data_IF_845805625043
#
_entry.id   IF_845805625043
#
_cell.length_a   1.000
_cell.length_b   1.000
_cell.length_c   1.000
_cell.angle_alpha   90.00
_cell.angle_beta   90.00
_cell.angle_gamma   90.00
#
_symmetry.space_group_name_H-M   'P 1'
#
loop_
_entity.id
_entity.type
_entity.pdbx_description
1 polymer ?
2 non-polymer ?
3 non-polymer ?
4 water ?
#
# COMPACT_ATOMS: atom_id res chain seq x y z
N UNK A 1 7.82 3.81 12.61
CA UNK A 1 7.78 3.93 14.11
C UNK A 1 6.71 3.02 14.69
N UNK A 2 5.51 3.05 14.10
CA UNK A 2 4.43 2.18 14.52
C UNK A 2 4.80 0.76 14.10
N UNK A 3 4.36 -0.23 14.88
CA UNK A 3 4.55 -1.61 14.47
C UNK A 3 3.26 -2.20 13.92
N UNK A 4 3.37 -2.92 12.82
CA UNK A 4 2.20 -3.50 12.19
C UNK A 4 2.29 -5.00 12.23
N UNK A 5 1.15 -5.66 12.45
CA UNK A 5 1.11 -7.11 12.43
C UNK A 5 0.51 -7.61 11.11
N UNK A 6 1.33 -8.26 10.27
CA UNK A 6 0.96 -8.88 9.00
C UNK A 6 0.00 -10.07 9.16
N UNK A 7 -0.87 -10.28 8.17
CA UNK A 7 -1.71 -11.47 8.14
C UNK A 7 -0.84 -12.67 7.76
N UNK A 8 -1.30 -13.90 8.07
CA UNK A 8 -0.52 -15.13 7.85
C UNK A 8 0.13 -15.22 6.46
N UNK A 9 -0.64 -14.88 5.43
CA UNK A 9 -0.08 -14.91 4.09
C UNK A 9 1.09 -13.94 3.94
N UNK A 10 0.86 -12.67 4.26
CA UNK A 10 1.93 -11.69 4.07
C UNK A 10 3.09 -12.10 4.95
N UNK A 11 2.76 -12.69 6.09
CA UNK A 11 3.80 -13.17 6.97
C UNK A 11 4.61 -14.28 6.30
N UNK A 12 3.97 -15.33 5.81
CA UNK A 12 4.74 -16.44 5.26
C UNK A 12 5.68 -15.97 4.15
N UNK A 13 5.31 -14.90 3.47
CA UNK A 13 6.13 -14.37 2.37
C UNK A 13 7.33 -13.59 2.88
N UNK A 14 7.11 -12.78 3.91
CA UNK A 14 8.16 -11.96 4.50
C UNK A 14 9.24 -12.85 5.10
N UNK A 15 8.83 -13.80 5.94
CA UNK A 15 9.75 -14.78 6.47
C UNK A 15 10.50 -15.42 5.31
N UNK A 16 9.76 -15.97 4.35
CA UNK A 16 10.38 -16.66 3.23
C UNK A 16 11.45 -15.79 2.61
N UNK A 17 11.37 -14.49 2.85
CA UNK A 17 12.28 -13.57 2.22
C UNK A 17 13.41 -13.20 3.16
N UNK A 18 13.30 -13.65 4.41
CA UNK A 18 14.38 -13.39 5.35
C UNK A 18 13.93 -12.88 6.71
N UNK A 19 12.71 -12.37 6.79
CA UNK A 19 12.20 -11.80 8.03
C UNK A 19 12.27 -12.85 9.11
N UNK A 20 12.48 -12.39 10.35
CA UNK A 20 12.60 -13.28 11.50
C UNK A 20 11.80 -12.80 12.70
N UNK A 21 10.75 -12.03 12.46
CA UNK A 21 9.84 -11.63 13.51
C UNK A 21 8.42 -11.56 12.93
N UNK A 22 7.42 -11.42 13.78
CA UNK A 22 6.06 -11.40 13.28
C UNK A 22 5.36 -10.05 13.43
N UNK A 23 6.14 -8.99 13.60
CA UNK A 23 5.63 -7.63 13.53
C UNK A 23 6.74 -6.71 13.04
N UNK A 24 6.37 -5.66 12.32
CA UNK A 24 7.33 -4.90 11.54
C UNK A 24 6.98 -3.42 11.53
N UNK A 25 7.91 -2.60 11.07
CA UNK A 25 7.57 -1.24 10.74
C UNK A 25 7.32 -1.24 9.26
N UNK A 26 6.43 -0.36 8.80
CA UNK A 26 6.06 -0.35 7.39
C UNK A 26 7.32 -0.42 6.54
N UNK A 27 8.36 0.30 6.93
CA UNK A 27 9.59 0.33 6.15
C UNK A 27 10.19 -1.08 6.02
N UNK A 28 10.08 -1.88 7.08
CA UNK A 28 10.58 -3.25 7.05
C UNK A 28 9.75 -4.15 6.13
N UNK A 29 8.43 -4.03 6.20
CA UNK A 29 7.59 -4.78 5.31
C UNK A 29 8.01 -4.50 3.88
N UNK A 30 8.07 -3.22 3.51
CA UNK A 30 8.45 -2.84 2.16
C UNK A 30 9.82 -3.36 1.81
N UNK A 31 10.72 -3.35 2.79
CA UNK A 31 12.08 -3.81 2.54
C UNK A 31 12.07 -5.28 2.15
N UNK A 32 11.39 -6.10 2.96
CA UNK A 32 11.36 -7.53 2.74
C UNK A 32 10.57 -7.89 1.49
N UNK A 33 9.41 -7.26 1.29
CA UNK A 33 8.68 -7.48 0.04
C UNK A 33 9.58 -7.15 -1.14
N UNK A 34 10.33 -6.06 -1.05
CA UNK A 34 11.30 -5.78 -2.09
C UNK A 34 12.20 -6.97 -2.37
N UNK A 35 12.75 -7.59 -1.33
CA UNK A 35 13.70 -8.70 -1.49
C UNK A 35 12.99 -9.90 -2.10
N UNK A 36 11.77 -10.18 -1.62
CA UNK A 36 10.99 -11.26 -2.16
C UNK A 36 10.85 -11.06 -3.66
N UNK A 37 10.43 -9.86 -4.06
CA UNK A 37 10.24 -9.56 -5.47
C UNK A 37 11.52 -9.73 -6.28
N UNK A 38 12.65 -9.30 -5.75
CA UNK A 38 13.92 -9.50 -6.43
C UNK A 38 14.22 -10.99 -6.52
N UNK A 39 13.93 -11.70 -5.43
CA UNK A 39 14.27 -13.12 -5.35
C UNK A 39 13.52 -13.90 -6.43
N UNK A 40 12.20 -13.96 -6.31
CA UNK A 40 11.38 -14.67 -7.28
C UNK A 40 11.33 -13.96 -8.62
N UNK A 41 12.16 -12.92 -8.75
CA UNK A 41 12.34 -12.24 -10.02
C UNK A 41 11.01 -11.87 -10.68
N UNK A 42 10.20 -11.06 -10.00
CA UNK A 42 8.89 -10.70 -10.52
C UNK A 42 8.92 -9.30 -11.12
N UNK A 43 10.02 -8.60 -10.92
CA UNK A 43 10.17 -7.25 -11.44
C UNK A 43 11.05 -7.32 -12.67
N UNK A 44 10.67 -6.60 -13.72
CA UNK A 44 11.49 -6.56 -14.92
C UNK A 44 11.71 -5.14 -15.43
N UNK A 45 12.89 -4.88 -15.98
CA UNK A 45 13.06 -3.75 -16.88
C UNK A 45 12.38 -4.13 -18.19
N UNK A 46 12.38 -3.22 -19.15
CA UNK A 46 11.28 -3.13 -20.10
C UNK A 46 10.08 -2.78 -19.24
N UNK A 47 8.94 -3.39 -19.57
CA UNK A 47 7.73 -3.26 -18.78
C UNK A 47 7.30 -1.80 -18.65
N UNK A 48 7.86 -1.14 -17.64
CA UNK A 48 7.47 0.22 -17.26
C UNK A 48 7.53 0.33 -15.73
N UNK A 49 8.38 -0.51 -15.13
CA UNK A 49 8.46 -0.61 -13.67
C UNK A 49 7.20 -1.29 -13.16
N UNK A 50 6.99 -2.49 -13.69
CA UNK A 50 5.82 -3.30 -13.41
C UNK A 50 6.25 -4.60 -12.71
N UNK A 51 5.53 -4.98 -11.67
CA UNK A 51 5.73 -6.29 -11.08
C UNK A 51 4.66 -7.24 -11.62
N UNK A 52 5.11 -8.33 -12.24
CA UNK A 52 4.21 -9.36 -12.73
C UNK A 52 4.12 -10.46 -11.69
N UNK A 53 2.94 -10.63 -11.12
CA UNK A 53 2.77 -11.56 -10.00
C UNK A 53 1.58 -12.48 -10.20
N UNK A 54 1.33 -12.84 -11.46
CA UNK A 54 0.11 -13.56 -11.85
C UNK A 54 0.16 -15.04 -11.50
N UNK A 55 1.36 -15.59 -11.45
CA UNK A 55 1.52 -16.99 -11.07
C UNK A 55 2.13 -17.12 -9.69
N UNK A 56 2.20 -16.01 -8.95
CA UNK A 56 2.86 -16.01 -7.65
C UNK A 56 1.88 -15.76 -6.50
N UNK A 57 2.19 -16.29 -5.31
CA UNK A 57 1.33 -15.98 -4.17
C UNK A 57 1.19 -14.48 -3.89
N UNK A 58 2.19 -13.70 -4.29
CA UNK A 58 2.13 -12.25 -4.10
C UNK A 58 0.90 -11.71 -4.82
N UNK A 59 0.60 -12.28 -5.99
CA UNK A 59 -0.58 -11.89 -6.74
C UNK A 59 -1.85 -12.17 -5.96
N UNK A 60 -1.84 -13.23 -5.18
CA UNK A 60 -3.00 -13.52 -4.35
C UNK A 60 -3.03 -12.62 -3.13
N UNK A 61 -1.85 -12.37 -2.58
CA UNK A 61 -1.74 -11.39 -1.52
C UNK A 61 -2.45 -10.11 -1.93
N UNK A 62 -1.96 -9.51 -3.01
CA UNK A 62 -2.44 -8.20 -3.45
C UNK A 62 -3.71 -8.30 -4.28
N UNK A 63 -4.03 -9.51 -4.74
CA UNK A 63 -5.22 -9.70 -5.56
C UNK A 63 -5.11 -9.11 -6.96
N UNK A 64 -3.91 -9.11 -7.54
CA UNK A 64 -3.73 -8.56 -8.88
C UNK A 64 -2.78 -9.42 -9.72
N UNK A 65 -2.80 -9.17 -11.02
CA UNK A 65 -1.96 -9.88 -11.98
C UNK A 65 -0.63 -9.16 -12.09
N UNK A 66 -0.63 -7.88 -11.71
CA UNK A 66 0.57 -7.05 -11.85
C UNK A 66 0.30 -5.69 -11.23
N UNK A 67 1.38 -4.95 -10.95
CA UNK A 67 1.24 -3.57 -10.52
C UNK A 67 2.46 -2.72 -10.81
N UNK A 68 2.26 -1.41 -10.79
CA UNK A 68 3.36 -0.45 -10.95
C UNK A 68 4.02 -0.17 -9.59
N UNK A 69 5.34 -0.21 -9.56
CA UNK A 69 6.06 0.03 -8.32
C UNK A 69 6.14 1.52 -8.08
N UNK A 70 5.49 2.28 -8.95
CA UNK A 70 5.70 3.72 -9.05
C UNK A 70 4.64 4.50 -8.31
N UNK A 71 3.57 3.84 -7.87
CA UNK A 71 2.53 4.54 -7.14
C UNK A 71 2.33 4.03 -5.72
N UNK A 72 3.02 4.69 -4.79
CA UNK A 72 3.18 4.17 -3.45
C UNK A 72 1.89 4.12 -2.65
N UNK A 73 0.98 5.03 -2.93
CA UNK A 73 -0.28 5.05 -2.19
C UNK A 73 -1.04 3.76 -2.43
N UNK A 74 -1.04 3.26 -3.67
CA UNK A 74 -1.73 2.02 -3.96
C UNK A 74 -1.10 0.87 -3.18
N UNK A 75 0.21 0.73 -3.33
CA UNK A 75 0.95 -0.31 -2.63
C UNK A 75 0.74 -0.30 -1.13
N UNK A 76 0.87 0.87 -0.51
CA UNK A 76 0.56 0.98 0.91
C UNK A 76 -0.86 0.52 1.17
N UNK A 77 -1.74 0.70 0.20
CA UNK A 77 -3.14 0.37 0.38
C UNK A 77 -3.34 -1.13 0.26
N UNK A 78 -2.71 -1.73 -0.74
CA UNK A 78 -2.81 -3.16 -0.91
C UNK A 78 -2.17 -3.87 0.28
N UNK A 79 -1.17 -3.23 0.89
CA UNK A 79 -0.50 -3.79 2.05
C UNK A 79 -1.35 -3.64 3.31
N UNK A 80 -2.02 -2.52 3.47
CA UNK A 80 -2.78 -2.26 4.68
C UNK A 80 -3.90 -3.26 4.86
N UNK A 81 -4.34 -3.83 3.75
CA UNK A 81 -5.42 -4.81 3.78
C UNK A 81 -4.94 -6.16 4.29
N UNK A 82 -3.62 -6.32 4.32
CA UNK A 82 -3.00 -7.51 4.90
C UNK A 82 -2.30 -7.21 6.22
N UNK A 83 -2.65 -6.08 6.84
CA UNK A 83 -2.18 -5.79 8.18
C UNK A 83 -3.30 -6.03 9.16
N UNK A 84 -3.11 -6.99 10.05
CA UNK A 84 -4.13 -7.34 11.02
C UNK A 84 -4.26 -6.22 12.04
N UNK A 85 -3.15 -5.51 12.27
CA UNK A 85 -3.15 -4.38 13.17
C UNK A 85 -1.84 -3.61 13.09
N UNK B 1 -23.93 -25.90 19.27
CA UNK B 1 -22.79 -26.47 20.04
C UNK B 1 -21.73 -27.02 19.08
N UNK B 2 -22.06 -27.03 17.79
CA UNK B 2 -21.14 -27.49 16.77
C UNK B 2 -19.91 -26.59 16.74
N UNK B 3 -18.72 -27.21 16.76
CA UNK B 3 -17.48 -26.43 16.69
C UNK B 3 -16.99 -26.30 15.26
N UNK B 4 -16.41 -25.14 14.97
CA UNK B 4 -15.94 -24.83 13.64
C UNK B 4 -14.48 -24.39 13.69
N UNK B 5 -13.74 -24.67 12.62
CA UNK B 5 -12.33 -24.32 12.57
C UNK B 5 -12.09 -23.29 11.48
N UNK B 6 -11.75 -22.05 11.90
CA UNK B 6 -11.45 -20.93 11.01
C UNK B 6 -10.25 -21.23 10.13
N UNK B 7 -10.24 -20.66 8.93
CA UNK B 7 -9.05 -20.58 8.13
C UNK B 7 -8.05 -19.71 8.88
N UNK B 8 -6.76 -19.81 8.53
CA UNK B 8 -5.76 -18.96 9.18
C UNK B 8 -6.14 -17.47 9.22
N UNK B 9 -6.31 -16.85 8.06
CA UNK B 9 -6.62 -15.42 8.02
C UNK B 9 -7.75 -15.07 8.96
N UNK B 10 -8.87 -15.79 8.87
CA UNK B 10 -9.95 -15.53 9.81
C UNK B 10 -9.45 -15.70 11.25
N UNK B 11 -8.75 -16.80 11.49
CA UNK B 11 -8.22 -17.08 12.82
C UNK B 11 -7.36 -15.96 13.37
N UNK B 12 -6.51 -15.37 12.53
CA UNK B 12 -5.60 -14.36 13.03
C UNK B 12 -6.39 -13.19 13.56
N UNK B 13 -7.45 -12.83 12.84
CA UNK B 13 -8.32 -11.74 13.24
C UNK B 13 -8.88 -12.01 14.63
N UNK B 14 -9.50 -13.18 14.79
CA UNK B 14 -10.17 -13.47 16.05
C UNK B 14 -9.20 -13.35 17.22
N UNK B 15 -7.95 -13.75 16.99
CA UNK B 15 -6.96 -13.72 18.05
C UNK B 15 -6.51 -12.31 18.39
N UNK B 16 -6.43 -11.44 17.39
CA UNK B 16 -6.13 -10.05 17.66
C UNK B 16 -7.21 -9.51 18.59
N UNK B 17 -8.41 -10.07 18.50
CA UNK B 17 -9.50 -9.69 19.38
C UNK B 17 -9.49 -10.53 20.66
N UNK B 18 -8.35 -11.17 20.95
CA UNK B 18 -8.17 -11.79 22.25
C UNK B 18 -8.63 -13.24 22.41
N UNK B 19 -9.11 -13.86 21.35
CA UNK B 19 -9.53 -15.26 21.42
C UNK B 19 -8.29 -16.11 21.64
N UNK B 20 -8.41 -17.11 22.52
CA UNK B 20 -7.25 -17.93 22.90
C UNK B 20 -7.16 -19.21 22.08
N UNK B 21 -8.30 -19.84 21.83
CA UNK B 21 -8.34 -21.16 21.21
C UNK B 21 -8.32 -21.10 19.69
N UNK B 22 -8.62 -22.23 19.05
CA UNK B 22 -8.55 -22.36 17.61
C UNK B 22 -9.75 -23.06 16.99
N UNK B 23 -10.65 -23.54 17.84
CA UNK B 23 -11.94 -24.00 17.40
C UNK B 23 -13.03 -23.31 18.20
N UNK B 24 -14.12 -22.97 17.54
CA UNK B 24 -15.12 -22.07 18.13
C UNK B 24 -16.52 -22.53 17.78
N UNK B 25 -17.48 -22.18 18.62
CA UNK B 25 -18.86 -22.18 18.18
C UNK B 25 -19.08 -20.92 17.34
N UNK B 26 -20.06 -20.99 16.45
CA UNK B 26 -20.37 -19.87 15.57
C UNK B 26 -20.57 -18.58 16.36
N UNK B 27 -21.26 -18.66 17.49
CA UNK B 27 -21.46 -17.50 18.34
C UNK B 27 -20.14 -16.88 18.73
N UNK B 28 -19.24 -17.70 19.25
CA UNK B 28 -17.92 -17.25 19.68
C UNK B 28 -17.18 -16.57 18.55
N UNK B 29 -17.39 -17.05 17.33
CA UNK B 29 -16.79 -16.43 16.16
C UNK B 29 -17.33 -15.02 16.00
N UNK B 30 -18.65 -14.92 15.87
CA UNK B 30 -19.30 -13.63 15.73
C UNK B 30 -18.92 -12.69 16.88
N UNK B 31 -18.81 -13.23 18.08
CA UNK B 31 -18.46 -12.42 19.24
C UNK B 31 -17.08 -11.79 19.08
N UNK B 32 -16.09 -12.62 18.79
CA UNK B 32 -14.73 -12.14 18.67
C UNK B 32 -14.58 -11.21 17.48
N UNK B 33 -15.35 -11.51 16.43
CA UNK B 33 -15.30 -10.73 15.20
C UNK B 33 -15.86 -9.33 15.48
N UNK B 34 -16.96 -9.28 16.23
CA UNK B 34 -17.47 -8.01 16.72
C UNK B 34 -16.42 -7.19 17.45
N UNK B 35 -15.78 -7.79 18.46
CA UNK B 35 -14.73 -7.08 19.20
C UNK B 35 -13.76 -6.46 18.21
N UNK B 36 -13.42 -7.22 17.18
CA UNK B 36 -12.43 -6.78 16.20
C UNK B 36 -12.92 -5.55 15.46
N UNK B 37 -14.19 -5.58 15.06
CA UNK B 37 -14.78 -4.46 14.33
C UNK B 37 -14.81 -3.18 15.18
N UNK B 38 -15.36 -3.26 16.39
CA UNK B 38 -15.23 -2.17 17.34
C UNK B 38 -13.78 -1.72 17.41
N UNK B 39 -12.91 -2.68 17.65
CA UNK B 39 -11.54 -2.38 18.04
C UNK B 39 -10.70 -1.88 16.88
N UNK B 40 -11.25 -1.96 15.67
CA UNK B 40 -10.58 -1.38 14.51
C UNK B 40 -11.40 -0.20 14.01
N UNK B 41 -12.53 0.04 14.65
CA UNK B 41 -13.36 1.20 14.33
C UNK B 41 -13.85 1.12 12.90
N UNK B 42 -14.35 -0.06 12.52
CA UNK B 42 -14.87 -0.27 11.18
C UNK B 42 -16.35 0.08 11.21
N UNK B 43 -16.82 0.40 12.40
CA UNK B 43 -18.23 0.76 12.60
C UNK B 43 -18.31 2.24 12.99
N UNK B 44 -19.13 3.01 12.28
CA UNK B 44 -19.31 4.41 12.67
C UNK B 44 -20.76 4.84 12.80
N UNK B 45 -20.96 5.95 13.51
CA UNK B 45 -22.23 6.66 13.54
C UNK B 45 -22.33 7.48 12.25
N UNK B 46 -23.50 8.03 11.99
CA UNK B 46 -23.89 8.52 10.66
C UNK B 46 -24.66 7.39 9.99
N UNK B 47 -23.94 6.43 9.43
CA UNK B 47 -24.51 5.11 9.19
C UNK B 47 -24.66 4.51 10.57
N UNK B 48 -25.13 3.28 10.65
CA UNK B 48 -25.37 2.69 11.96
C UNK B 48 -25.38 1.17 11.87
N UNK B 49 -25.41 0.67 10.64
CA UNK B 49 -25.49 -0.76 10.42
C UNK B 49 -24.49 -1.14 9.33
N UNK B 50 -23.77 -0.14 8.83
CA UNK B 50 -22.75 -0.37 7.82
C UNK B 50 -21.37 -0.47 8.44
N UNK B 51 -20.71 -1.61 8.24
CA UNK B 51 -19.29 -1.76 8.54
C UNK B 51 -18.47 -1.48 7.29
N UNK B 52 -17.57 -0.50 7.38
CA UNK B 52 -16.61 -0.22 6.33
C UNK B 52 -15.40 -1.13 6.53
N UNK B 53 -14.88 -1.70 5.45
CA UNK B 53 -13.75 -2.62 5.55
C UNK B 53 -12.97 -2.77 4.26
N UNK B 54 -12.91 -1.69 3.47
CA UNK B 54 -12.22 -1.69 2.18
C UNK B 54 -10.71 -1.59 2.28
N UNK B 55 -10.20 -1.21 3.45
CA UNK B 55 -8.74 -1.16 3.59
C UNK B 55 -8.29 -2.09 4.72
N UNK B 56 -9.00 -3.20 4.85
CA UNK B 56 -8.88 -4.07 6.02
C UNK B 56 -8.99 -5.54 5.63
N UNK B 57 -8.31 -6.42 6.37
CA UNK B 57 -8.38 -7.85 6.02
C UNK B 57 -9.81 -8.39 6.03
N UNK B 58 -10.66 -7.81 6.87
CA UNK B 58 -12.04 -8.26 6.94
C UNK B 58 -12.69 -8.11 5.57
N UNK B 59 -12.24 -7.11 4.81
CA UNK B 59 -12.73 -6.97 3.45
C UNK B 59 -12.23 -8.09 2.54
N UNK B 60 -10.99 -8.51 2.71
CA UNK B 60 -10.47 -9.63 1.92
C UNK B 60 -11.19 -10.92 2.28
N UNK B 61 -11.33 -11.18 3.58
CA UNK B 61 -12.15 -12.30 4.04
C UNK B 61 -13.48 -12.35 3.30
N UNK B 62 -14.22 -11.27 3.41
CA UNK B 62 -15.61 -11.24 3.02
C UNK B 62 -15.76 -10.83 1.55
N UNK B 63 -14.68 -10.37 0.94
CA UNK B 63 -14.76 -10.02 -0.47
C UNK B 63 -15.69 -8.85 -0.74
N UNK B 64 -15.80 -7.95 0.22
CA UNK B 64 -16.65 -6.78 0.08
C UNK B 64 -15.94 -5.55 0.60
N UNK B 65 -16.36 -4.38 0.14
CA UNK B 65 -15.77 -3.14 0.62
C UNK B 65 -16.50 -2.65 1.84
N UNK B 66 -17.73 -3.12 2.01
CA UNK B 66 -18.47 -2.81 3.22
C UNK B 66 -19.75 -3.62 3.20
N UNK B 67 -20.36 -3.77 4.37
CA UNK B 67 -21.56 -4.58 4.49
C UNK B 67 -22.44 -4.13 5.65
N UNK B 68 -23.63 -4.71 5.74
CA UNK B 68 -24.62 -4.26 6.71
C UNK B 68 -24.86 -5.33 7.75
N UNK B 69 -24.82 -4.93 9.02
CA UNK B 69 -24.96 -5.91 10.09
C UNK B 69 -26.41 -6.30 10.25
N UNK B 70 -27.30 -5.54 9.61
CA UNK B 70 -28.73 -5.84 9.59
C UNK B 70 -29.06 -7.22 9.02
N UNK B 71 -28.38 -7.62 7.96
CA UNK B 71 -28.65 -8.91 7.35
C UNK B 71 -27.73 -10.04 7.81
N UNK B 72 -28.20 -10.82 8.78
CA UNK B 72 -27.40 -11.81 9.48
C UNK B 72 -27.15 -13.09 8.71
N UNK B 73 -28.10 -13.49 7.89
CA UNK B 73 -27.96 -14.73 7.16
C UNK B 73 -26.78 -14.59 6.21
N UNK B 74 -26.67 -13.43 5.59
CA UNK B 74 -25.66 -13.22 4.57
C UNK B 74 -24.27 -13.20 5.22
N UNK B 75 -24.20 -12.61 6.41
CA UNK B 75 -22.97 -12.62 7.20
C UNK B 75 -22.56 -14.03 7.57
N UNK B 76 -23.50 -14.82 8.09
CA UNK B 76 -23.22 -16.21 8.39
C UNK B 76 -22.62 -16.92 7.18
N UNK B 77 -23.16 -16.61 6.01
CA UNK B 77 -22.75 -17.29 4.79
C UNK B 77 -21.35 -16.87 4.40
N UNK B 78 -21.06 -15.58 4.60
CA UNK B 78 -19.74 -15.02 4.30
C UNK B 78 -18.70 -15.64 5.22
N UNK B 79 -19.09 -15.89 6.47
CA UNK B 79 -18.21 -16.54 7.42
C UNK B 79 -17.97 -18.01 7.07
N UNK B 80 -19.02 -18.72 6.66
CA UNK B 80 -18.89 -20.14 6.39
C UNK B 80 -17.87 -20.46 5.31
N UNK B 81 -17.79 -19.62 4.29
CA UNK B 81 -16.84 -19.82 3.22
C UNK B 81 -15.40 -19.71 3.72
N UNK B 82 -15.26 -19.41 5.01
CA UNK B 82 -13.95 -19.26 5.62
C UNK B 82 -13.79 -20.15 6.83
N UNK B 83 -14.57 -21.23 6.86
CA UNK B 83 -14.35 -22.31 7.81
C UNK B 83 -13.76 -23.50 7.06
N UNK B 84 -12.91 -24.27 7.72
CA UNK B 84 -12.26 -25.40 7.08
C UNK B 84 -13.03 -26.68 7.40
N UNK B 85 -12.91 -27.12 8.64
CA UNK B 85 -13.79 -28.14 9.17
C UNK B 85 -15.04 -27.44 9.68
N UNK C 1 -9.77 16.87 -9.35
CA UNK C 1 -8.38 16.68 -9.88
C UNK C 1 -7.74 18.01 -10.29
N UNK C 2 -7.46 18.83 -9.30
CA UNK C 2 -7.00 20.21 -9.51
C UNK C 2 -5.84 20.32 -10.50
N UNK C 3 -5.70 21.50 -11.09
CA UNK C 3 -4.47 21.88 -11.76
C UNK C 3 -3.63 22.69 -10.80
N UNK C 4 -2.32 22.63 -10.96
CA UNK C 4 -1.44 23.51 -10.19
C UNK C 4 -0.75 24.55 -11.06
N UNK C 5 -0.34 25.64 -10.45
CA UNK C 5 0.45 26.65 -11.13
C UNK C 5 1.89 26.73 -10.59
N UNK C 6 2.86 26.23 -11.36
CA UNK C 6 4.28 26.25 -11.01
C UNK C 6 4.83 27.66 -10.87
N UNK C 7 5.77 27.84 -9.96
CA UNK C 7 6.53 29.08 -9.89
C UNK C 7 7.30 29.19 -11.19
N UNK C 8 7.73 30.41 -11.56
CA UNK C 8 8.41 30.67 -12.84
C UNK C 8 9.64 29.77 -13.09
N UNK C 9 10.44 29.49 -12.07
CA UNK C 9 11.60 28.62 -12.28
C UNK C 9 11.14 27.20 -12.61
N UNK C 10 10.22 26.66 -11.79
CA UNK C 10 9.67 25.34 -12.03
C UNK C 10 9.15 25.26 -13.45
N UNK C 11 8.37 26.25 -13.83
CA UNK C 11 7.85 26.30 -15.19
C UNK C 11 8.98 26.35 -16.21
N UNK C 12 10.11 26.95 -15.86
CA UNK C 12 11.21 27.03 -16.80
C UNK C 12 11.73 25.64 -17.14
N UNK C 13 11.83 24.79 -16.14
CA UNK C 13 12.37 23.45 -16.29
C UNK C 13 11.40 22.56 -17.07
N UNK C 14 10.14 22.56 -16.64
CA UNK C 14 9.10 21.79 -17.32
C UNK C 14 9.06 22.08 -18.83
N UNK C 15 9.14 23.35 -19.19
CA UNK C 15 9.05 23.70 -20.60
C UNK C 15 10.28 23.24 -21.38
N UNK C 16 11.45 23.22 -20.76
CA UNK C 16 12.62 22.83 -21.53
C UNK C 16 12.65 21.31 -21.60
N UNK C 17 11.82 20.67 -20.78
CA UNK C 17 11.63 19.23 -20.88
C UNK C 17 10.50 18.90 -21.86
N UNK C 18 9.88 19.94 -22.41
CA UNK C 18 8.91 19.76 -23.48
C UNK C 18 7.49 20.23 -23.20
N UNK C 19 7.15 20.44 -21.94
CA UNK C 19 5.81 20.89 -21.59
C UNK C 19 5.38 22.07 -22.47
N UNK C 20 4.08 22.17 -22.73
CA UNK C 20 3.56 23.19 -23.64
C UNK C 20 2.62 24.19 -22.96
N UNK C 21 1.98 23.77 -21.88
CA UNK C 21 0.99 24.62 -21.23
C UNK C 21 1.55 25.40 -20.04
N UNK C 22 0.72 26.24 -19.43
CA UNK C 22 1.17 27.11 -18.35
C UNK C 22 0.87 26.55 -16.96
N UNK C 23 -0.16 25.70 -16.88
CA UNK C 23 -0.43 24.98 -15.63
C UNK C 23 -0.66 23.49 -15.87
N UNK C 24 -0.64 22.72 -14.79
CA UNK C 24 -0.45 21.28 -14.91
C UNK C 24 -1.18 20.55 -13.81
N UNK C 25 -1.45 19.26 -14.04
CA UNK C 25 -1.76 18.34 -12.95
C UNK C 25 -0.46 17.93 -12.26
N UNK C 26 -0.55 17.56 -11.00
CA UNK C 26 0.64 17.16 -10.25
C UNK C 26 1.34 16.03 -10.98
N UNK C 27 0.55 15.11 -11.54
CA UNK C 27 1.09 13.95 -12.24
C UNK C 27 1.92 14.37 -13.45
N UNK C 28 1.45 15.38 -14.17
CA UNK C 28 2.17 15.89 -15.32
C UNK C 28 3.44 16.61 -14.91
N UNK C 29 3.37 17.34 -13.80
CA UNK C 29 4.54 18.02 -13.28
C UNK C 29 5.65 17.00 -13.06
N UNK C 30 5.33 15.97 -12.26
CA UNK C 30 6.25 14.85 -12.07
C UNK C 30 6.71 14.25 -13.38
N UNK C 31 5.78 14.08 -14.32
CA UNK C 31 6.14 13.48 -15.59
C UNK C 31 7.26 14.29 -16.26
N UNK C 32 6.99 15.56 -16.50
CA UNK C 32 7.94 16.42 -17.21
C UNK C 32 9.21 16.67 -16.42
N UNK C 33 9.09 16.77 -15.10
CA UNK C 33 10.27 16.97 -14.28
C UNK C 33 11.21 15.76 -14.44
N UNK C 34 10.65 14.56 -14.39
CA UNK C 34 11.43 13.37 -14.64
C UNK C 34 12.09 13.42 -16.00
N UNK C 35 11.40 13.97 -16.99
CA UNK C 35 11.97 14.06 -18.32
C UNK C 35 13.16 14.99 -18.30
N UNK C 36 13.07 16.01 -17.46
CA UNK C 36 14.17 16.96 -17.32
C UNK C 36 15.37 16.26 -16.69
N UNK C 37 15.15 15.63 -15.53
CA UNK C 37 16.19 14.87 -14.89
C UNK C 37 16.84 13.87 -15.81
N UNK C 38 16.07 13.24 -16.69
CA UNK C 38 16.67 12.24 -17.56
C UNK C 38 17.61 12.92 -18.53
N UNK C 39 17.14 14.00 -19.14
CA UNK C 39 17.97 14.75 -20.10
C UNK C 39 19.27 15.16 -19.43
N UNK C 40 19.19 16.14 -18.53
CA UNK C 40 20.35 16.62 -17.81
C UNK C 40 21.20 15.50 -17.24
N UNK C 41 20.61 14.31 -17.11
CA UNK C 41 21.31 13.16 -16.57
C UNK C 41 21.69 13.41 -15.14
N UNK C 42 20.72 13.85 -14.34
CA UNK C 42 20.99 14.15 -12.94
C UNK C 42 20.78 12.90 -12.10
N UNK C 43 20.23 11.86 -12.71
CA UNK C 43 20.08 10.55 -12.07
C UNK C 43 21.09 9.57 -12.65
N UNK C 44 21.64 8.71 -11.80
CA UNK C 44 22.63 7.74 -12.25
C UNK C 44 22.47 6.35 -11.64
N UNK C 45 23.07 5.35 -12.29
CA UNK C 45 23.03 3.97 -11.83
C UNK C 45 24.06 3.69 -10.75
N UNK C 46 23.59 3.03 -9.69
CA UNK C 46 24.39 2.66 -8.52
C UNK C 46 23.82 3.28 -7.25
N UNK C 47 24.21 4.53 -7.00
CA UNK C 47 24.15 5.15 -5.67
C UNK C 47 23.12 4.53 -4.72
N UNK C 48 21.85 4.66 -5.09
CA UNK C 48 20.74 4.21 -4.25
C UNK C 48 19.52 4.93 -4.78
N UNK C 49 19.57 5.28 -6.07
CA UNK C 49 18.47 5.96 -6.72
C UNK C 49 18.43 7.40 -6.21
N UNK C 50 19.54 8.09 -6.47
CA UNK C 50 19.77 9.45 -6.03
C UNK C 50 19.74 10.37 -7.25
N UNK C 51 19.21 11.57 -7.09
CA UNK C 51 19.37 12.60 -8.10
C UNK C 51 20.39 13.61 -7.63
N UNK C 52 21.42 13.83 -8.44
CA UNK C 52 22.48 14.78 -8.11
C UNK C 52 22.24 16.10 -8.84
N UNK C 53 21.94 17.16 -8.10
CA UNK C 53 21.56 18.41 -8.73
C UNK C 53 22.29 19.65 -8.19
N UNK C 54 23.45 19.42 -7.55
CA UNK C 54 24.18 20.46 -6.82
C UNK C 54 24.46 21.71 -7.64
N UNK C 55 24.79 21.54 -8.92
CA UNK C 55 25.11 22.68 -9.78
C UNK C 55 24.10 22.88 -10.91
N UNK C 56 22.83 22.67 -10.60
CA UNK C 56 21.77 22.72 -11.62
C UNK C 56 20.58 23.49 -11.06
N UNK C 57 19.82 24.16 -11.93
CA UNK C 57 18.64 24.94 -11.54
C UNK C 57 17.71 24.17 -10.62
N UNK C 58 17.66 22.86 -10.82
CA UNK C 58 16.83 22.00 -10.00
C UNK C 58 17.32 22.06 -8.54
N UNK C 59 18.63 22.21 -8.35
CA UNK C 59 19.17 22.36 -7.02
C UNK C 59 18.67 23.63 -6.35
N UNK C 60 18.75 24.74 -7.06
CA UNK C 60 18.17 25.98 -6.55
C UNK C 60 16.71 25.74 -6.23
N UNK C 61 15.99 25.12 -7.16
CA UNK C 61 14.56 24.91 -7.02
C UNK C 61 14.23 24.14 -5.74
N UNK C 62 14.91 23.04 -5.53
CA UNK C 62 14.62 22.19 -4.38
C UNK C 62 15.45 22.60 -3.16
N UNK C 63 16.47 23.41 -3.37
CA UNK C 63 17.32 23.84 -2.28
C UNK C 63 18.08 22.70 -1.62
N UNK C 64 18.43 21.70 -2.41
CA UNK C 64 19.23 20.57 -1.93
C UNK C 64 20.24 20.24 -3.02
N UNK C 65 21.29 19.52 -2.64
CA UNK C 65 22.36 19.16 -3.57
C UNK C 65 22.13 17.79 -4.21
N UNK C 66 21.32 16.97 -3.54
CA UNK C 66 20.84 15.71 -4.08
C UNK C 66 19.64 15.27 -3.28
N UNK C 67 18.81 14.40 -3.85
CA UNK C 67 17.69 13.84 -3.11
C UNK C 67 17.39 12.43 -3.59
N UNK C 68 16.63 11.70 -2.80
CA UNK C 68 16.22 10.36 -3.16
C UNK C 68 14.87 10.39 -3.88
N UNK C 69 14.70 9.51 -4.87
CA UNK C 69 13.44 9.43 -5.58
C UNK C 69 12.55 8.35 -4.97
N UNK C 70 12.97 7.82 -3.82
CA UNK C 70 12.28 6.70 -3.19
C UNK C 70 11.26 7.21 -2.19
N UNK C 71 11.38 8.47 -1.81
CA UNK C 71 10.48 9.07 -0.83
C UNK C 71 9.57 10.09 -1.52
N UNK C 72 8.35 9.66 -1.85
CA UNK C 72 7.48 10.46 -2.70
C UNK C 72 6.88 11.64 -1.95
N UNK C 73 6.42 11.39 -0.73
CA UNK C 73 5.85 12.45 0.08
C UNK C 73 6.87 13.59 0.14
N UNK C 74 8.14 13.24 0.09
CA UNK C 74 9.19 14.23 0.25
C UNK C 74 9.32 15.07 -1.03
N UNK C 75 9.28 14.42 -2.19
CA UNK C 75 9.28 15.16 -3.45
C UNK C 75 8.06 16.06 -3.59
N UNK C 76 6.90 15.56 -3.21
CA UNK C 76 5.67 16.34 -3.28
C UNK C 76 5.76 17.57 -2.41
N UNK C 77 6.49 17.45 -1.30
CA UNK C 77 6.69 18.57 -0.39
C UNK C 77 7.53 19.64 -1.08
N UNK C 78 8.57 19.19 -1.77
CA UNK C 78 9.51 20.09 -2.41
C UNK C 78 8.87 20.80 -3.60
N UNK C 79 7.97 20.09 -4.29
CA UNK C 79 7.30 20.68 -5.44
C UNK C 79 6.19 21.64 -5.03
N UNK C 80 5.54 21.36 -3.90
CA UNK C 80 4.46 22.20 -3.42
C UNK C 80 4.94 23.59 -3.11
N UNK C 81 6.09 23.69 -2.47
CA UNK C 81 6.64 24.96 -2.06
C UNK C 81 7.01 25.80 -3.29
N UNK C 82 7.05 25.15 -4.44
CA UNK C 82 7.22 25.83 -5.71
C UNK C 82 5.94 25.83 -6.56
N UNK C 83 4.80 25.73 -5.90
CA UNK C 83 3.54 25.90 -6.59
C UNK C 83 2.83 27.13 -6.03
N UNK C 84 2.40 28.01 -6.93
CA UNK C 84 1.76 29.24 -6.53
C UNK C 84 0.29 29.00 -6.29
N UNK C 85 -0.28 28.08 -7.07
CA UNK C 85 -1.71 27.81 -7.07
C UNK C 85 -2.54 29.08 -6.97
#
# INVERSE_FOLDING_TARGET
>A
EKLVQPTPLLLSLLKSAGAQKETFTMKEVLYHLGQYIMAKQLYDEKQQHIVHCSNDPLGELFGVQEFSVKEHRRIYAMISRNLVS
>B
EKLVQPTPLLLSLLKSAGAQKETFTMKEVLYHLGQYIMAKQLYDEKQQHIVHCSNDPLGELFGVQEFSVKEHRRIYAMISRNLVS
>C
EKLVQPTPLLLSLLKSAGAQKETFTMKEVLYHLGQYIMAKQLYDEKQQHIVHCSNDPLGELFGVQEFSVKEHRRIYAMISRNLVS
#
